data_IF_212473990849
#
_entry.id   IF_212473990849
#
_cell.length_a   1.000
_cell.length_b   1.000
_cell.length_c   1.000
_cell.angle_alpha   90.00
_cell.angle_beta   90.00
_cell.angle_gamma   90.00
#
_symmetry.space_group_name_H-M   'P 1'
#
loop_
_entity.id
_entity.type
_entity.pdbx_description
1 polymer ?
#
# COMPACT_ATOMS: atom_id res chain seq x y z
N UNK A 1 -32.85 14.29 59.87
CA UNK A 1 -32.98 15.97 59.73
C UNK A 1 -33.34 16.01 57.58
N UNK A 2 -34.66 16.18 57.95
CA UNK A 2 -35.69 16.32 56.92
C UNK A 2 -35.30 18.13 56.33
N UNK A 3 -35.05 18.45 55.13
CA UNK A 3 -35.48 19.01 54.01
C UNK A 3 -35.03 19.30 52.84
N UNK A 4 -36.06 18.94 52.34
CA UNK A 4 -37.09 19.68 51.18
C UNK A 4 -36.70 20.61 50.30
N UNK A 5 -36.95 20.10 49.11
CA UNK A 5 -37.61 20.67 47.15
C UNK A 5 -36.74 22.09 46.84
N UNK A 6 -36.39 22.32 46.34
CA UNK A 6 -37.05 22.91 45.45
C UNK A 6 -36.55 22.51 43.44
N UNK A 7 -37.71 23.01 42.52
CA UNK A 7 -38.02 22.75 40.96
C UNK A 7 -37.12 24.07 40.73
N UNK A 8 -36.26 23.01 39.75
CA UNK A 8 -35.11 24.51 39.07
C UNK A 8 -35.46 23.97 37.46
N UNK A 9 -36.10 23.88 36.58
CA UNK A 9 -36.62 23.08 35.14
C UNK A 9 -35.85 24.28 34.06
N UNK A 10 -34.33 24.10 33.90
CA UNK A 10 -33.54 25.27 32.64
C UNK A 10 -33.67 23.90 31.38
N UNK A 11 -34.71 24.41 30.43
CA UNK A 11 -34.18 24.45 29.23
C UNK A 11 -32.73 24.30 28.56
N UNK A 12 -32.32 23.31 28.10
CA UNK A 12 -30.70 23.29 27.43
C UNK A 12 -31.24 23.28 25.93
N UNK A 13 -30.83 23.85 25.65
CA UNK A 13 -31.52 24.08 24.10
C UNK A 13 -30.67 23.50 23.22
N UNK A 14 -30.85 22.98 22.86
CA UNK A 14 -29.99 22.14 22.21
C UNK A 14 -29.28 22.89 20.66
N UNK A 15 -27.95 23.31 20.82
CA UNK A 15 -27.67 24.30 19.74
C UNK A 15 -27.16 23.11 18.74
N UNK A 16 -27.43 23.44 17.61
CA UNK A 16 -27.09 23.47 15.99
C UNK A 16 -25.47 22.47 15.72
N UNK A 17 -25.54 21.34 16.20
CA UNK A 17 -23.98 20.53 15.64
C UNK A 17 -24.07 20.41 14.12
N UNK A 18 -24.80 21.14 13.10
CA UNK A 18 -25.19 20.68 11.84
C UNK A 18 -23.89 22.35 11.47
N UNK A 19 -23.63 23.42 11.90
CA UNK A 19 -23.17 24.47 11.59
C UNK A 19 -21.65 24.44 11.49
N UNK A 20 -21.10 23.61 12.61
CA UNK A 20 -19.65 23.54 12.81
C UNK A 20 -18.63 22.36 11.66
N UNK A 21 -19.36 21.58 11.53
CA UNK A 21 -19.45 20.55 10.35
C UNK A 21 -19.20 20.81 8.70
N UNK A 22 -19.98 21.87 9.06
CA UNK A 22 -20.24 22.28 6.78
C UNK A 22 -18.99 23.32 7.20
N UNK A 23 -18.67 24.39 8.00
CA UNK A 23 -17.30 25.17 7.97
C UNK A 23 -15.52 24.51 7.99
N UNK A 24 -15.75 23.44 8.72
CA UNK A 24 -14.81 22.65 8.72
C UNK A 24 -14.44 21.73 7.57
N UNK A 25 -15.63 20.99 6.88
CA UNK A 25 -15.22 20.77 5.85
C UNK A 25 -15.02 21.83 4.26
N UNK A 26 -15.67 22.54 4.46
CA UNK A 26 -15.40 24.10 3.51
C UNK A 26 -13.31 24.65 3.66
N UNK A 27 -12.89 24.68 5.13
CA UNK A 27 -11.84 24.96 5.26
C UNK A 27 -10.76 24.18 5.04
N UNK A 28 -11.31 22.83 5.34
CA UNK A 28 -10.91 21.56 4.53
C UNK A 28 -10.65 21.67 2.69
N UNK A 29 -10.98 22.00 2.17
CA UNK A 29 -11.17 22.27 0.51
C UNK A 29 -10.26 22.79 0.41
N UNK A 30 -10.41 24.23 1.36
CA UNK A 30 -9.62 24.95 0.46
C UNK A 30 -7.86 24.79 0.71
N UNK A 31 -7.34 24.00 1.66
CA UNK A 31 -6.32 23.62 1.65
C UNK A 31 -5.28 23.00 0.38
N UNK A 32 -6.24 22.19 -0.21
CA UNK A 32 -5.77 21.38 -1.20
C UNK A 32 -6.50 22.27 -2.56
N UNK A 33 -7.21 23.74 -2.73
CA UNK A 33 -7.12 24.49 -3.71
C UNK A 33 -6.30 25.04 -4.59
N UNK A 34 -5.65 25.19 -5.81
CA UNK A 34 -5.02 25.67 -6.41
C UNK A 34 -5.82 26.47 -7.18
N UNK A 35 -5.79 28.20 -7.09
CA UNK A 35 -6.32 28.75 -8.08
C UNK A 35 -7.90 28.75 -8.38
N UNK A 36 -9.19 28.77 -8.76
CA UNK A 36 -10.38 29.04 -9.04
C UNK A 36 -10.90 27.29 -9.38
N UNK A 37 -10.19 26.56 -10.75
CA UNK A 37 -10.92 25.28 -10.85
C UNK A 37 -9.57 24.25 -10.46
N UNK A 38 -8.34 23.82 -9.81
CA UNK A 38 -7.95 23.25 -9.27
C UNK A 38 -7.87 22.56 -8.41
N UNK A 39 -8.12 21.22 -7.90
CA UNK A 39 -8.20 20.73 -6.36
C UNK A 39 -6.84 19.95 -6.65
N UNK A 40 -6.32 20.03 -5.40
CA UNK A 40 -5.03 18.81 -5.87
C UNK A 40 -5.36 18.10 -4.59
N UNK A 41 -4.88 16.49 -4.83
CA UNK A 41 -4.89 15.73 -3.79
C UNK A 41 -3.50 15.03 -3.35
N UNK A 42 -2.59 15.15 -3.18
CA UNK A 42 -1.19 14.36 -2.75
C UNK A 42 -1.71 13.47 -1.99
N UNK A 43 -1.56 12.19 -2.94
CA UNK A 43 -1.42 10.71 -2.85
C UNK A 43 0.15 10.05 -1.94
N UNK A 44 -0.21 9.08 -1.03
CA UNK A 44 0.73 8.41 -0.66
C UNK A 44 0.16 7.24 -0.90
N UNK A 45 1.17 6.57 -2.06
CA UNK A 45 1.03 5.43 -2.65
C UNK A 45 1.24 4.10 -1.75
N UNK A 46 0.73 3.04 -2.52
CA UNK A 46 0.96 1.93 -1.67
C UNK A 46 -0.57 1.76 -0.52
N UNK A 47 -1.07 2.18 -0.60
CA UNK A 47 -1.80 2.41 0.49
C UNK A 47 -3.71 1.85 -0.23
N UNK A 48 -4.11 1.10 1.00
CA UNK A 48 -5.47 0.90 0.74
C UNK A 48 -6.18 1.96 1.37
N UNK A 49 -5.76 2.86 2.37
CA UNK A 49 -6.82 3.81 3.41
C UNK A 49 -6.35 4.93 2.52
N UNK A 50 -5.53 4.78 1.83
CA UNK A 50 -5.40 6.69 0.68
C UNK A 50 -6.43 6.41 -0.47
N UNK A 51 -6.36 5.06 -1.15
CA UNK A 51 -7.52 4.66 -2.13
C UNK A 51 -8.89 4.68 -1.66
N UNK A 52 -9.08 4.52 -0.57
CA UNK A 52 -10.42 5.18 0.17
C UNK A 52 -10.52 6.52 0.30
N UNK A 53 -9.90 7.25 0.97
CA UNK A 53 -9.94 8.36 0.68
C UNK A 53 -9.81 9.37 -0.56
N UNK A 54 -9.17 8.76 -1.82
CA UNK A 54 -9.49 9.43 -3.16
C UNK A 54 -10.52 9.01 -3.54
N UNK A 55 -11.07 7.42 -3.26
CA UNK A 55 -12.89 7.29 -3.83
C UNK A 55 -13.51 8.48 -3.07
N UNK A 56 -13.45 8.72 -1.46
CA UNK A 56 -14.33 9.73 -0.59
C UNK A 56 -14.46 10.87 -2.02
N UNK A 57 -13.36 11.09 -1.96
CA UNK A 57 -13.06 12.49 -2.50
C UNK A 57 -13.54 12.90 -3.96
N UNK A 58 -13.67 11.21 -4.53
CA UNK A 58 -14.00 11.80 -6.34
C UNK A 58 -15.59 12.14 -5.98
N UNK A 59 -15.95 10.80 -5.36
CA UNK A 59 -17.59 10.40 -5.38
C UNK A 59 -18.53 12.06 -4.21
N UNK A 60 -17.38 12.67 -3.33
CA UNK A 60 -18.36 13.30 -2.84
C UNK A 60 -17.81 14.85 -3.76
N UNK A 61 -17.03 14.96 -4.56
CA UNK A 61 -16.42 16.20 -4.83
C UNK A 61 -17.44 16.05 -6.63
N UNK A 62 -17.41 17.46 -7.53
CA UNK A 62 -18.06 17.64 -8.48
C UNK A 62 -16.99 17.76 -9.75
N UNK A 63 -16.01 17.09 -10.29
CA UNK A 63 -14.94 17.36 -11.09
C UNK A 63 -15.49 17.03 -11.99
N UNK A 64 -14.92 17.52 -13.36
CA UNK A 64 -15.21 17.07 -15.16
C UNK A 64 -14.14 16.74 -15.46
N UNK A 65 -12.48 17.30 -14.92
CA UNK A 65 -11.68 16.38 -15.06
C UNK A 65 -10.60 15.71 -13.88
N UNK A 66 -9.81 14.43 -14.29
CA UNK A 66 -8.58 13.51 -13.30
C UNK A 66 -7.22 14.14 -14.02
N UNK A 67 -6.70 14.76 -13.45
CA UNK A 67 -5.70 14.65 -14.22
C UNK A 67 -4.83 13.87 -13.17
N UNK A 68 -4.14 13.17 -13.66
CA UNK A 68 -2.70 11.84 -13.00
C UNK A 68 -1.33 12.12 -13.26
N UNK A 69 -0.73 11.95 -12.71
CA UNK A 69 0.64 12.25 -12.52
C UNK A 69 1.50 11.26 -13.16
N UNK A 70 0.79 10.47 -14.43
CA UNK A 70 1.64 9.63 -15.26
C UNK A 70 1.34 10.01 -16.62
N UNK A 71 2.73 9.60 -17.21
CA UNK A 71 3.06 9.90 -18.67
C UNK A 71 1.84 9.20 -19.69
N UNK A 72 1.47 10.28 -20.91
CA UNK A 72 0.37 9.75 -21.98
C UNK A 72 0.55 8.68 -22.26
N UNK A 73 2.12 8.28 -22.81
CA UNK A 73 2.21 6.97 -23.17
C UNK A 73 1.62 6.05 -22.86
N UNK A 74 1.26 5.71 -21.25
CA UNK A 74 0.93 4.91 -20.38
C UNK A 74 -1.08 5.00 -20.23
N UNK A 75 -1.37 5.97 -20.42
CA UNK A 75 -2.73 6.27 -20.03
C UNK A 75 -3.64 4.98 -21.16
N UNK A 76 -3.74 4.99 -22.61
CA UNK A 76 -4.47 3.54 -22.81
C UNK A 76 -4.07 2.13 -22.06
N UNK A 77 -2.99 1.75 -21.90
CA UNK A 77 -2.71 0.48 -21.03
C UNK A 77 -3.20 0.24 -19.84
N UNK A 78 -3.10 1.63 -19.20
CA UNK A 78 -3.62 1.79 -17.81
C UNK A 78 -5.08 1.48 -17.65
N UNK A 79 -5.68 2.51 -18.66
CA UNK A 79 -7.14 2.38 -18.55
C UNK A 79 -7.81 0.81 -18.78
N UNK A 80 -7.03 -0.07 -19.91
CA UNK A 80 -7.14 -1.49 -20.21
C UNK A 80 -6.78 -2.59 -19.28
N UNK A 81 -6.07 -1.92 -18.31
CA UNK A 81 -5.70 -2.99 -17.14
C UNK A 81 -6.75 -2.66 -15.92
N UNK A 82 -7.32 -1.28 -15.47
CA UNK A 82 -8.12 -1.15 -14.87
C UNK A 82 -9.75 -1.82 -15.07
N UNK A 83 -9.93 -1.73 -16.92
CA UNK A 83 -10.80 -2.80 -16.65
C UNK A 83 -11.17 -3.95 -16.61
N UNK A 84 -9.77 -4.65 -16.72
CA UNK A 84 -9.88 -6.25 -16.71
C UNK A 84 -9.72 -6.11 -14.53
N UNK A 85 -9.90 -5.33 -13.73
CA UNK A 85 -9.56 -5.65 -12.32
C UNK A 85 -11.51 -6.61 -12.12
N UNK A 86 -10.92 -7.31 -11.36
CA UNK A 86 -10.01 -7.30 -10.43
C UNK A 86 -8.86 -8.01 -10.20
N UNK A 87 -8.41 -8.51 -11.48
CA UNK A 87 -7.23 -9.39 -12.34
C UNK A 87 -6.36 -8.40 -12.06
N UNK A 88 -5.34 -8.20 -11.47
CA UNK A 88 -4.05 -7.68 -11.37
C UNK A 88 -3.29 -7.91 -12.78
N UNK A 89 -2.64 -6.54 -12.81
CA UNK A 89 -1.53 -6.65 -14.23
C UNK A 89 -0.59 -5.24 -13.66
N UNK A 90 -0.05 -5.11 -14.71
CA UNK A 90 1.47 -4.37 -14.78
C UNK A 90 1.27 -3.80 -15.92
N UNK A 91 1.52 -2.13 -16.32
CA UNK A 91 2.26 -1.68 -17.30
C UNK A 91 3.13 -1.23 -17.61
N UNK A 92 3.89 -1.90 -18.62
CA UNK A 92 5.22 -1.73 -18.25
C UNK A 92 6.03 -0.82 -20.12
N UNK A 93 6.96 0.01 -19.32
CA UNK A 93 7.63 0.62 -20.62
C UNK A 93 9.20 -0.10 -20.01
N UNK A 94 9.75 -0.59 -21.37
CA UNK A 94 11.43 -0.50 -21.36
C UNK A 94 11.80 1.05 -21.32
N UNK A 95 12.95 1.41 -20.50
CA UNK A 95 14.06 2.72 -20.98
C UNK A 95 14.83 2.77 -21.97
N UNK A 96 14.38 3.99 -22.78
CA UNK A 96 15.53 3.94 -23.73
C UNK A 96 16.99 3.99 -23.44
N UNK A 97 17.46 5.09 -22.10
CA UNK A 97 18.44 5.05 -21.47
C UNK A 97 18.88 4.21 -20.71
N UNK A 98 18.32 2.99 -20.51
CA UNK A 98 18.71 2.08 -19.68
C UNK A 98 17.60 0.51 -19.98
N UNK A 99 18.60 -0.24 -21.50
CA UNK A 99 17.59 -1.54 -21.61
C UNK A 99 17.23 -2.29 -20.67
N UNK A 100 17.82 -2.28 -19.90
CA UNK A 100 17.81 -3.63 -18.55
C UNK A 100 17.13 -2.75 -17.76
N UNK A 101 16.12 -1.69 -17.70
CA UNK A 101 15.30 -1.19 -16.73
C UNK A 101 13.81 -1.24 -17.73
N UNK A 102 13.28 -1.53 -16.76
CA UNK A 102 11.61 -1.22 -17.17
C UNK A 102 10.87 -0.71 -16.02
N UNK A 103 10.31 0.46 -16.41
CA UNK A 103 9.35 1.38 -15.53
C UNK A 103 7.94 1.10 -15.90
N UNK A 104 7.52 1.00 -14.61
CA UNK A 104 6.03 0.10 -14.59
C UNK A 104 4.95 0.68 -14.03
N UNK A 105 3.72 0.98 -13.80
CA UNK A 105 2.98 1.11 -13.42
C UNK A 105 1.61 0.13 -12.55
N UNK A 106 2.13 -0.76 -11.57
CA UNK A 106 0.94 -1.41 -10.87
C UNK A 106 -0.93 -0.91 -11.13
N UNK A 107 -1.03 -1.87 -11.58
CA UNK A 107 -2.48 -2.13 -11.38
C UNK A 107 -3.30 -2.59 -10.13
N UNK A 108 -2.92 -1.95 -9.01
CA UNK A 108 -3.42 -2.34 -8.02
C UNK A 108 -4.74 -1.60 -7.33
N UNK A 109 -5.53 -2.51 -6.69
CA UNK A 109 -7.07 -1.39 -6.36
C UNK A 109 -6.62 -0.74 -5.33
N UNK A 110 -5.94 -1.07 -4.72
CA UNK A 110 -5.29 -0.29 -3.24
C UNK A 110 -4.20 0.71 -3.57
N UNK A 111 -4.11 1.19 -4.83
CA UNK A 111 -3.56 2.31 -5.10
C UNK A 111 -4.23 3.86 -5.49
N UNK A 112 -4.05 4.68 -4.80
CA UNK A 112 -4.60 6.29 -5.03
C UNK A 112 -5.08 6.50 -6.25
N UNK A 113 -3.88 6.43 -7.06
CA UNK A 113 -4.00 6.82 -7.71
C UNK A 113 -4.71 6.19 -8.93
N UNK A 114 -4.77 4.57 -9.28
CA UNK A 114 -5.47 3.94 -9.72
C UNK A 114 -7.08 3.33 -9.99
N UNK A 115 -7.48 4.02 -8.16
CA UNK A 115 -8.90 4.02 -7.47
C UNK A 115 -9.59 5.38 -8.63
N UNK A 116 -8.51 6.52 -8.35
CA UNK A 116 -8.99 7.56 -9.12
C UNK A 116 -9.49 7.63 -10.43
N UNK A 117 -8.43 6.79 -11.19
CA UNK A 117 -8.84 6.79 -12.58
C UNK A 117 -10.34 5.69 -12.85
N UNK A 118 -10.09 4.56 -12.25
CA UNK A 118 -11.34 3.68 -12.14
C UNK A 118 -12.30 4.20 -11.77
N UNK A 119 -12.71 5.00 -11.14
CA UNK A 119 -14.33 6.35 -10.23
C UNK A 119 -13.93 7.21 -11.84
N UNK A 120 -12.85 7.59 -12.32
CA UNK A 120 -13.29 8.55 -13.50
C UNK A 120 -14.18 7.60 -14.77
N UNK A 121 -13.60 6.62 -14.87
CA UNK A 121 -14.04 6.07 -15.68
C UNK A 121 -15.77 5.31 -15.52
N UNK A 122 -15.80 5.18 -13.89
CA UNK A 122 -17.28 4.62 -13.95
C UNK A 122 -18.29 5.99 -14.17
N UNK A 123 -17.79 7.46 -13.86
CA UNK A 123 -18.36 8.48 -13.73
C UNK A 123 -18.25 9.34 -15.02
N UNK A 124 -17.61 8.91 -15.74
CA UNK A 124 -17.43 9.38 -17.60
C UNK A 124 -16.77 10.67 -17.01
N UNK A 125 -16.45 10.94 -16.04
CA UNK A 125 -14.86 12.04 -16.15
C UNK A 125 -13.67 12.02 -16.58
N UNK A 126 -13.35 13.04 -17.65
CA UNK A 126 -12.22 12.93 -18.43
C UNK A 126 -11.11 12.42 -17.71
N UNK A 127 -10.18 12.12 -18.56
CA UNK A 127 -9.33 11.53 -17.48
C UNK A 127 -7.88 11.84 -18.30
N UNK A 128 -7.04 12.79 -17.93
CA UNK A 128 -5.91 13.36 -18.59
C UNK A 128 -4.28 13.15 -17.88
N UNK A 129 -3.25 12.13 -18.59
CA UNK A 129 -1.91 11.63 -17.97
C UNK A 129 -1.13 13.09 -18.16
N UNK A 130 -0.86 13.47 -17.56
CA UNK A 130 -0.01 15.07 -17.52
C UNK A 130 1.93 14.98 -17.08
N UNK A 131 1.93 13.65 -16.83
CA UNK A 131 3.39 13.43 -16.41
C UNK A 131 3.99 13.95 -17.83
N UNK A 132 5.31 14.56 -17.75
CA UNK A 132 6.42 14.33 -18.61
C UNK A 132 7.07 12.72 -19.06
N UNK A 133 6.94 12.55 -20.54
CA UNK A 133 7.99 11.56 -20.92
C UNK A 133 9.39 11.42 -20.68
N UNK A 134 10.05 10.92 -19.83
CA UNK A 134 11.51 10.36 -19.85
C UNK A 134 12.02 9.01 -20.68
N UNK A 135 13.51 9.37 -20.69
CA UNK A 135 14.39 8.49 -21.36
C UNK A 135 14.74 7.39 -20.10
N UNK A 136 14.53 7.65 -18.82
CA UNK A 136 14.66 7.00 -17.77
C UNK A 136 14.35 7.43 -16.53
N UNK A 137 13.38 6.79 -16.17
CA UNK A 137 12.60 7.13 -14.66
C UNK A 137 13.79 7.11 -13.70
N UNK A 138 13.17 7.70 -12.74
CA UNK A 138 14.25 7.90 -11.10
C UNK A 138 13.27 7.36 -10.25
N UNK A 139 13.01 6.03 -9.26
CA UNK A 139 12.33 6.09 -8.24
C UNK A 139 12.59 7.13 -7.07
N UNK A 140 11.39 7.49 -6.91
CA UNK A 140 11.80 8.13 -5.20
C UNK A 140 10.95 7.26 -3.82
N UNK A 141 11.31 7.27 -3.14
CA UNK A 141 10.80 6.49 -1.94
C UNK A 141 11.16 7.18 -0.92
N UNK A 142 10.10 7.16 0.04
CA UNK A 142 10.30 8.13 0.80
C UNK A 142 9.66 7.48 2.57
N UNK A 143 9.88 8.21 4.05
CA UNK A 143 9.76 7.54 4.88
C UNK A 143 8.04 8.10 5.60
N UNK A 144 6.96 7.67 5.30
CA UNK A 144 5.77 8.37 5.91
C UNK A 144 4.96 8.05 7.18
N UNK A 145 4.27 8.83 8.05
CA UNK A 145 3.36 8.26 8.70
C UNK A 145 2.58 6.95 7.94
N UNK A 146 2.06 6.06 9.44
CA UNK A 146 1.20 5.13 8.90
C UNK A 146 -0.12 5.38 8.19
N UNK A 147 -0.44 5.70 7.06
CA UNK A 147 -1.47 6.14 6.32
C UNK A 147 -3.25 5.56 6.85
N UNK A 148 -2.97 4.71 7.61
CA UNK A 148 -4.16 4.41 9.18
C UNK A 148 -4.71 5.47 9.84
N UNK A 149 -3.76 6.59 9.79
CA UNK A 149 -3.51 7.43 11.09
C UNK A 149 -4.90 8.48 10.34
N UNK A 150 -5.31 8.29 8.82
CA UNK A 150 -6.19 9.34 8.33
C UNK A 150 -7.40 8.84 8.90
N UNK A 151 -7.81 7.72 9.26
CA UNK A 151 -8.97 7.37 10.02
C UNK A 151 -9.13 8.41 11.36
N UNK A 152 -8.13 9.19 11.74
CA UNK A 152 -8.68 10.03 13.09
C UNK A 152 -7.63 11.13 12.65
N UNK A 153 -7.19 11.58 12.26
CA UNK A 153 -6.53 12.70 11.89
C UNK A 153 -6.84 13.00 10.07
N UNK A 154 -6.61 14.77 10.33
CA UNK A 154 -8.12 15.21 8.94
C UNK A 154 -6.64 14.90 8.18
N UNK A 155 -6.89 14.93 6.81
CA UNK A 155 -5.84 15.08 5.72
C UNK A 155 -4.18 16.10 5.71
N UNK A 156 -4.68 17.22 5.96
CA UNK A 156 -4.09 18.32 6.03
C UNK A 156 -2.91 18.13 7.29
N UNK A 157 -3.39 18.06 8.79
CA UNK A 157 -2.16 17.57 9.40
C UNK A 157 -0.98 16.35 8.76
N UNK A 158 -1.91 15.68 8.32
CA UNK A 158 -1.26 14.42 8.08
C UNK A 158 -0.02 15.01 7.25
N UNK A 159 -0.32 15.38 5.87
CA UNK A 159 0.69 16.09 5.49
C UNK A 159 1.10 16.92 5.58
N UNK A 160 1.18 18.07 6.60
CA UNK A 160 1.90 18.93 7.14
C UNK A 160 2.77 18.30 8.10
N UNK A 161 2.56 17.24 8.37
CA UNK A 161 3.91 16.05 9.48
C UNK A 161 4.65 15.42 8.41
N UNK A 162 4.52 15.23 7.09
CA UNK A 162 5.82 15.00 6.25
C UNK A 162 6.13 16.00 5.43
N UNK A 163 5.51 16.88 5.26
CA UNK A 163 6.12 18.54 4.27
C UNK A 163 7.68 18.60 4.60
N UNK A 164 8.33 18.46 5.92
CA UNK A 164 9.53 19.08 6.59
C UNK A 164 10.53 17.65 6.21
N UNK A 165 10.05 16.32 5.87
CA UNK A 165 11.03 15.55 5.47
C UNK A 165 11.31 15.41 3.93
N UNK A 166 10.80 15.76 3.32
CA UNK A 166 10.53 16.17 1.94
C UNK A 166 12.01 16.33 1.39
N UNK A 167 12.78 16.08 0.70
CA UNK A 167 14.02 16.90 -0.25
C UNK A 167 13.33 17.99 -1.56
N UNK A 168 14.15 19.04 -1.85
CA UNK A 168 13.56 19.85 -2.79
C UNK A 168 14.53 18.69 -3.85
N UNK A 169 14.00 18.60 -5.24
CA UNK A 169 14.57 18.15 -6.34
C UNK A 169 15.78 18.99 -6.85
N UNK A 170 16.83 18.04 -7.03
CA UNK A 170 18.32 19.26 -7.58
C UNK A 170 17.99 19.37 -8.73
N UNK A 171 18.62 20.94 -9.00
CA UNK A 171 18.24 22.08 -10.12
C UNK A 171 18.49 20.97 -11.52
N UNK A 172 17.99 21.41 -12.34
CA UNK A 172 18.18 20.70 -13.77
C UNK A 172 17.96 19.13 -13.88
N UNK A 173 17.48 18.85 -12.65
CA UNK A 173 17.55 17.20 -12.40
C UNK A 173 15.99 16.85 -13.31
N UNK A 174 15.85 15.98 -14.32
CA UNK A 174 14.51 15.08 -14.61
C UNK A 174 13.15 15.28 -13.69
N UNK A 175 13.32 15.35 -12.55
CA UNK A 175 12.47 15.00 -11.53
C UNK A 175 11.90 16.85 -11.59
N UNK A 176 12.97 17.52 -11.32
CA UNK A 176 11.93 19.22 -11.52
C UNK A 176 11.75 19.53 -12.82
N UNK A 177 12.08 18.84 -13.67
CA UNK A 177 11.68 19.24 -15.30
C UNK A 177 10.09 18.44 -14.91
N UNK A 178 9.93 17.17 -14.65
CA UNK A 178 8.92 16.43 -14.55
C UNK A 178 7.47 17.53 -13.71
N UNK A 179 8.20 17.82 -12.41
CA UNK A 179 7.54 19.05 -12.00
C UNK A 179 6.73 19.87 -12.61
N UNK A 180 8.09 21.00 -13.37
CA UNK A 180 7.68 21.77 -14.05
C UNK A 180 6.88 21.44 -15.42
N UNK A 181 7.04 20.69 -15.79
CA UNK A 181 6.37 19.90 -16.96
C UNK A 181 4.32 19.79 -16.49
N UNK A 182 4.28 19.07 -15.50
CA UNK A 182 3.31 18.61 -15.11
C UNK A 182 2.22 20.09 -14.35
N UNK A 183 2.80 20.75 -13.63
CA UNK A 183 2.77 22.48 -13.47
C UNK A 183 2.39 23.53 -14.93
N UNK A 184 2.57 22.96 -16.15
CA UNK A 184 2.75 23.81 -17.21
C UNK A 184 1.29 23.17 -17.87
N UNK A 185 0.89 21.81 -17.87
CA UNK A 185 -0.25 21.15 -18.33
C UNK A 185 -1.13 21.06 -17.49
N UNK A 186 -0.96 21.91 -16.28
CA UNK A 186 -2.02 22.04 -15.25
C UNK A 186 -2.83 23.23 -15.53
N UNK A 187 -1.82 24.24 -15.98
CA UNK A 187 -2.44 25.33 -16.45
C UNK A 187 -3.12 25.47 -18.24
N UNK A 188 -2.97 24.29 -18.79
CA UNK A 188 -3.47 24.22 -19.98
C UNK A 188 -4.62 23.60 -19.50
N UNK A 189 -5.00 22.52 -18.92
CA UNK A 189 -5.83 21.92 -18.61
C UNK A 189 -7.66 23.01 -18.08
N UNK A 190 -6.95 23.91 -17.29
CA UNK A 190 -7.27 25.30 -16.56
C UNK A 190 -8.06 25.68 -17.76
N UNK A 191 -7.79 25.89 -18.80
CA UNK A 191 -8.51 26.62 -19.91
C UNK A 191 -9.56 25.63 -21.06
N UNK A 192 -9.61 24.47 -20.57
CA UNK A 192 -11.05 23.65 -21.29
C UNK A 192 -11.75 22.61 -20.13
N UNK A 193 -11.15 22.87 -18.75
CA UNK A 193 -12.24 22.08 -17.68
C UNK A 193 -12.54 23.51 -16.89
N UNK A 194 -13.93 23.12 -15.93
CA UNK A 194 -13.80 24.39 -15.01
C UNK A 194 -13.68 23.91 -13.48
N UNK A 195 -14.05 22.53 -12.82
CA UNK A 195 -13.12 21.57 -11.99
C UNK A 195 -12.36 20.06 -12.22
N UNK A 196 -11.51 20.50 -12.29
CA UNK A 196 -10.17 19.63 -11.98
C UNK A 196 -9.70 18.92 -10.73
N UNK A 197 -9.47 17.95 -10.81
CA UNK A 197 -8.90 17.13 -9.25
C UNK A 197 -7.46 16.42 -10.29
N UNK A 198 -6.24 17.26 -9.54
CA UNK A 198 -5.23 16.63 -9.49
C UNK A 198 -4.62 15.88 -8.81
N UNK A 199 -4.49 14.47 -8.91
CA UNK A 199 -3.70 13.39 -8.12
C UNK A 199 -2.33 13.16 -8.18
N UNK A 200 -1.39 13.63 -7.48
CA UNK A 200 -0.08 13.27 -7.50
C UNK A 200 0.80 12.97 -6.35
N UNK A 201 1.83 12.46 -6.41
CA UNK A 201 2.45 11.77 -5.46
C UNK A 201 2.98 13.10 -4.20
N UNK A 202 2.12 12.27 -2.85
CA UNK A 202 2.75 13.77 -1.86
C UNK A 202 4.53 13.99 -1.91
N UNK A 203 5.18 12.98 -2.53
CA UNK A 203 6.86 13.67 -2.62
C UNK A 203 7.14 15.30 -3.46
N UNK A 204 6.09 15.19 -4.76
CA UNK A 204 5.91 16.08 -5.88
C UNK A 204 5.43 17.36 -5.38
N UNK A 205 4.41 16.82 -4.99
CA UNK A 205 2.90 18.12 -4.52
C UNK A 205 3.70 19.58 -4.20
N UNK A 206 4.38 19.69 -3.45
CA UNK A 206 5.04 21.09 -3.24
C UNK A 206 5.87 21.37 -3.89
N UNK A 207 6.62 20.76 -4.90
CA UNK A 207 6.89 21.56 -5.83
C UNK A 207 6.20 21.59 -7.12
N UNK A 208 5.09 21.03 -7.18
CA UNK A 208 4.35 21.44 -8.18
C UNK A 208 3.55 22.25 -7.62
N UNK A 209 3.20 22.92 -6.76
CA UNK A 209 2.34 23.78 -6.30
C UNK A 209 3.49 25.39 -6.14
N UNK A 210 4.79 24.79 -6.08
CA UNK A 210 5.68 26.41 -6.37
C UNK A 210 6.04 26.35 -7.92
N UNK A 211 6.07 25.44 -8.59
CA UNK A 211 6.26 25.86 -10.09
C UNK A 211 5.44 26.29 -10.83
N UNK A 212 3.74 25.71 -9.87
CA UNK A 212 2.56 26.25 -10.70
C UNK A 212 2.24 27.63 -9.85
N UNK A 213 2.59 28.31 -9.24
CA UNK A 213 2.48 29.14 -8.55
C UNK A 213 3.28 30.43 -9.35
N UNK A 214 4.46 29.69 -9.11
CA UNK A 214 5.71 30.68 -9.28
C UNK A 214 5.89 31.11 -11.49
N UNK A 215 4.85 30.40 -12.01
CA UNK A 215 4.27 30.16 -13.23
C UNK A 215 6.11 29.69 -13.80
N UNK A 216 6.22 28.69 -13.58
CA UNK A 216 6.96 27.75 -13.96
C UNK A 216 7.22 27.91 -15.54
N UNK A 217 8.20 27.97 -16.95
CA UNK A 217 8.03 27.84 -17.93
C UNK A 217 8.03 25.83 -18.38
N UNK A 218 7.34 26.01 -19.49
CA UNK A 218 7.03 24.44 -19.61
C UNK A 218 8.35 23.77 -20.06
N UNK A 219 9.14 22.98 -19.83
CA UNK A 219 10.36 22.47 -20.31
C UNK A 219 10.08 21.83 -21.29
N UNK A 220 10.79 21.86 -22.42
CA UNK A 220 10.35 21.03 -23.53
C UNK A 220 10.94 19.40 -22.81
N UNK A 221 9.91 18.70 -23.39
CA UNK A 221 10.24 16.78 -23.32
C UNK A 221 11.37 16.54 -23.68
N UNK A 222 12.33 15.88 -23.14
CA UNK A 222 13.70 15.10 -23.31
C UNK A 222 12.70 14.07 -24.54
N UNK A 223 11.97 13.74 -24.24
CA UNK A 223 11.65 12.49 -25.92
C UNK A 223 10.53 13.86 -26.33
N UNK A 224 10.99 13.85 -27.72
CA UNK A 224 9.88 14.14 -28.49
C UNK A 224 8.68 13.23 -28.36
N UNK A 225 7.39 13.55 -27.94
CA UNK A 225 6.39 12.45 -28.25
C UNK A 225 6.65 11.94 -29.42
N UNK A 226 6.92 10.40 -28.56
CA UNK A 226 7.22 9.39 -29.47
C UNK A 226 7.10 8.79 -30.61
N UNK A 227 8.14 9.00 -31.45
CA UNK A 227 7.82 8.25 -33.25
C UNK A 227 7.50 6.94 -32.55
N UNK A 228 6.18 7.16 -33.87
CA UNK A 228 5.22 5.92 -34.20
C UNK A 228 6.21 4.87 -33.78
N UNK A 229 7.13 4.08 -33.64
CA UNK A 229 8.35 3.15 -33.22
C UNK A 229 9.01 2.97 -31.99
N UNK A 230 8.68 4.16 -30.71
CA UNK A 230 9.36 4.17 -29.58
C UNK A 230 9.32 3.09 -28.75
N UNK A 231 9.27 2.81 -27.78
CA UNK A 231 8.84 1.33 -26.69
C UNK A 231 7.70 1.86 -25.96
N UNK A 232 6.45 1.36 -26.53
CA UNK A 232 5.09 1.41 -25.97
C UNK A 232 4.97 1.07 -24.28
N UNK A 233 4.12 1.41 -24.06
CA UNK A 233 3.45 1.06 -22.89
C UNK A 233 3.07 -0.09 -22.98
N UNK A 234 2.85 -1.36 -22.15
CA UNK A 234 2.05 -2.64 -22.75
C UNK A 234 1.76 -3.13 -21.41
N UNK A 235 0.54 -3.52 -21.53
CA UNK A 235 -0.34 -4.73 -20.39
C UNK A 235 0.66 -5.94 -20.22
N UNK A 236 1.12 -5.71 -19.09
CA UNK A 236 1.38 -7.70 -18.49
C UNK A 236 0.19 -7.82 -17.52
N UNK A 237 0.18 -9.37 -17.40
CA UNK A 237 -0.23 -10.01 -16.59
C UNK A 237 0.69 -10.60 -15.46
N UNK A 238 0.34 -10.28 -13.92
CA UNK A 238 1.49 -10.76 -12.68
C UNK A 238 1.25 -12.38 -12.75
N UNK A 239 2.39 -12.76 -12.83
CA UNK A 239 2.39 -14.07 -11.97
C UNK A 239 1.26 -14.19 -10.32
N UNK A 240 0.25 -14.89 -10.42
CA UNK A 240 -0.14 -14.98 -8.96
C UNK A 240 0.81 -15.33 -7.60
N UNK A 241 2.11 -16.16 -7.70
CA UNK A 241 2.88 -16.20 -6.81
C UNK A 241 3.60 -15.24 -6.81
N UNK A 242 3.32 -14.39 -7.51
CA UNK A 242 4.54 -12.93 -7.26
C UNK A 242 3.56 -11.37 -6.60
N UNK A 243 2.63 -11.93 -7.15
CA UNK A 243 1.60 -10.28 -6.41
C UNK A 243 2.24 -9.69 -5.43
N UNK A 244 2.62 -10.48 -4.07
CA UNK A 244 2.90 -10.22 -2.85
C UNK A 244 4.79 -9.42 -2.90
N UNK A 245 5.32 -9.67 -3.86
CA UNK A 245 6.23 -8.57 -4.32
C UNK A 245 6.01 -6.66 -5.24
N UNK A 246 4.79 -6.70 -5.51
CA UNK A 246 4.30 -5.48 -6.28
C UNK A 246 2.78 -5.20 -5.68
N UNK A 247 2.06 -5.66 -4.90
CA UNK A 247 0.85 -5.16 -4.45
C UNK A 247 1.79 -3.83 -3.29
N UNK A 248 0.82 -3.35 -2.85
CA UNK A 248 0.89 -2.38 -1.48
C UNK A 248 0.76 -2.45 -0.27
N UNK A 249 -0.98 -3.52 -0.55
CA UNK A 249 -1.21 -4.05 0.17
C UNK A 249 -0.85 -5.55 0.50
N UNK A 250 -1.09 -6.54 1.76
CA UNK A 250 -1.01 -7.58 1.14
C UNK A 250 -2.26 -8.60 0.61
N UNK A 251 -1.78 -9.54 -0.72
CA UNK A 251 -2.08 -9.71 -1.24
C UNK A 251 -4.08 -10.28 -0.78
N UNK A 252 -3.85 -10.93 -0.02
CA UNK A 252 -5.66 -11.46 1.01
C UNK A 252 -6.37 -10.33 1.31
N UNK A 253 -5.37 -9.15 1.59
CA UNK A 253 -6.33 -7.79 2.02
C UNK A 253 -6.79 -6.95 1.07
N UNK A 254 -6.34 -7.02 0.00
CA UNK A 254 -6.71 -6.43 -1.54
C UNK A 254 -7.01 -7.16 -1.81
N UNK A 255 -7.21 -8.45 -1.92
CA UNK A 255 -8.87 -9.18 -1.96
C UNK A 255 -10.04 -9.04 -1.17
N UNK A 256 -9.78 -8.91 0.23
CA UNK A 256 -11.01 -7.87 0.70
C UNK A 256 -11.30 -6.74 0.38
N UNK A 257 -10.54 -5.70 0.01
CA UNK A 257 -11.44 -4.49 -0.24
C UNK A 257 -12.03 -5.28 -2.24
N UNK A 258 -11.22 -5.32 -3.10
CA UNK A 258 -12.01 -6.24 -3.88
C UNK A 258 -13.30 -6.58 -3.69
N UNK A 259 -13.73 -7.63 -2.94
CA UNK A 259 -14.89 -8.17 -2.69
C UNK A 259 -15.48 -7.44 -1.44
N UNK A 260 -15.56 -6.35 -0.98
CA UNK A 260 -15.75 -5.63 0.22
C UNK A 260 -16.97 -4.80 -1.40
N UNK A 261 -15.82 -4.50 -2.22
CA UNK A 261 -16.62 -3.53 -2.99
C UNK A 261 -17.76 -4.00 -3.78
N UNK A 262 -17.45 -5.32 -4.08
CA UNK A 262 -18.81 -6.30 -4.67
C UNK A 262 -19.93 -6.19 -4.24
N UNK A 263 -19.57 -6.42 -2.64
CA UNK A 263 -20.58 -6.66 -2.39
C UNK A 263 -21.65 -5.86 -1.69
N UNK A 264 -20.88 -4.56 -1.88
CA UNK A 264 -21.47 -3.07 -1.41
C UNK A 264 -21.26 -3.28 0.33
N UNK A 265 -19.94 -4.05 1.02
CA UNK A 265 -20.12 -3.74 2.35
C UNK A 265 -19.20 -3.14 2.77
N UNK A 266 -18.85 -2.42 4.13
CA UNK A 266 -17.83 -1.42 4.73
C UNK A 266 -16.54 -1.90 4.45
N UNK A 267 -15.86 -0.64 4.01
CA UNK A 267 -14.04 -1.38 3.56
C UNK A 267 -13.36 -0.70 4.62
N UNK A 268 -14.13 0.62 5.10
CA UNK A 268 -13.41 1.72 5.91
C UNK A 268 -12.80 0.79 6.63
N UNK A 269 -12.39 0.10 7.52
CA UNK A 269 -11.34 -0.66 8.78
C UNK A 269 -10.51 -2.02 7.96
N UNK A 270 -10.82 -2.21 6.57
CA UNK A 270 -10.27 -3.49 6.13
C UNK A 270 -8.72 -3.49 6.25
N UNK A 271 -7.85 -2.46 6.54
CA UNK A 271 -7.18 -2.39 7.12
C UNK A 271 -6.28 -3.26 8.43
N UNK A 272 -7.54 -3.12 9.22
CA UNK A 272 -6.96 -4.04 10.60
C UNK A 272 -8.04 -5.01 11.05
N UNK A 273 -9.30 -4.81 10.22
CA UNK A 273 -10.43 -5.95 9.94
C UNK A 273 -9.95 -7.16 9.37
N UNK A 274 -9.26 -6.78 8.64
CA UNK A 274 -8.46 -7.70 7.22
C UNK A 274 -7.40 -8.62 7.80
N UNK A 275 -6.66 -7.81 8.96
CA UNK A 275 -6.03 -8.30 9.45
C UNK A 275 -6.21 -10.17 10.53
N UNK A 276 -7.84 -10.13 10.73
CA UNK A 276 -8.22 -10.56 11.69
C UNK A 276 -9.14 -11.67 11.10
N UNK A 277 -9.79 -11.26 9.44
CA UNK A 277 -9.95 -12.45 8.41
C UNK A 277 -8.65 -13.18 8.02
N UNK A 278 -7.52 -12.70 7.99
CA UNK A 278 -6.39 -12.88 7.22
C UNK A 278 -6.23 -14.33 8.51
N UNK A 279 -5.85 -13.80 9.78
CA UNK A 279 -5.62 -14.97 10.71
C UNK A 279 -6.75 -16.08 11.24
N UNK A 280 -8.11 -15.95 10.77
CA UNK A 280 -9.08 -16.53 11.33
C UNK A 280 -8.95 -17.58 9.78
N UNK A 281 -9.08 -16.98 8.83
CA UNK A 281 -8.45 -18.05 7.72
C UNK A 281 -7.39 -19.13 7.82
N UNK A 282 -6.50 -18.46 8.04
CA UNK A 282 -5.08 -19.29 8.09
C UNK A 282 -5.20 -19.93 9.15
N UNK A 283 -6.13 -19.83 10.06
CA UNK A 283 -6.18 -20.68 11.25
C UNK A 283 -7.07 -21.89 10.90
N UNK A 284 -8.79 -21.50 10.11
CA UNK A 284 -9.22 -22.36 9.29
C UNK A 284 -8.36 -23.48 8.61
N UNK A 285 -7.23 -23.07 7.50
CA UNK A 285 -6.11 -23.84 6.46
C UNK A 285 -5.80 -24.27 7.55
N UNK A 286 -5.10 -23.83 8.67
CA UNK A 286 -4.17 -24.81 9.05
C UNK A 286 -4.90 -25.64 9.94
N UNK A 287 -5.71 -25.80 10.32
CA UNK A 287 -6.44 -26.92 11.16
C UNK A 287 -6.59 -28.02 10.00
N UNK A 288 -7.28 -27.65 9.20
CA UNK A 288 -8.29 -28.86 8.14
C UNK A 288 -6.73 -29.19 6.99
N UNK A 289 -5.56 -28.46 6.77
CA UNK A 289 -4.13 -29.03 6.24
C UNK A 289 -3.58 -30.36 7.37
N UNK A 290 -3.62 -29.63 8.95
CA UNK A 290 -2.85 -30.64 9.56
C UNK A 290 -3.93 -31.65 10.53
N UNK A 291 -4.83 -31.78 10.01
CA UNK A 291 -5.96 -32.65 10.95
C UNK A 291 -5.70 -32.03 12.38
N UNK A 292 -5.58 -31.31 12.87
CA UNK A 292 -6.24 -30.92 14.46
C UNK A 292 -7.32 -30.57 14.91
N UNK A 293 -6.89 -31.58 16.25
CA UNK A 293 -8.23 -30.65 17.16
C UNK A 293 -8.35 -29.11 17.52
N UNK A 294 -9.61 -28.53 17.19
CA UNK A 294 -10.17 -26.79 17.39
C UNK A 294 -8.95 -26.57 18.24
N UNK A 295 -8.60 -27.10 19.53
CA UNK A 295 -8.17 -26.73 20.70
C UNK A 295 -6.72 -25.58 20.88
N UNK A 296 -6.01 -26.22 19.57
CA UNK A 296 -4.94 -25.43 19.50
C UNK A 296 -4.37 -24.21 19.55
N UNK A 297 -5.40 -23.13 18.94
CA UNK A 297 -5.52 -21.93 18.84
C UNK A 297 -6.79 -21.44 19.12
N UNK A 298 -7.49 -21.57 20.36
CA UNK A 298 -8.56 -21.15 21.05
C UNK A 298 -8.28 -19.88 20.79
N UNK A 299 -9.70 -19.34 21.08
CA UNK A 299 -9.80 -17.80 21.09
C UNK A 299 -8.99 -16.95 21.97
N UNK A 300 -8.65 -17.67 22.94
CA UNK A 300 -7.32 -16.62 24.43
C UNK A 300 -6.15 -16.85 23.43
N UNK A 301 -5.67 -17.93 23.26
CA UNK A 301 -4.44 -17.22 22.15
C UNK A 301 -4.55 -16.61 20.75
N UNK A 302 -5.58 -16.82 20.33
CA UNK A 302 -5.91 -15.37 19.24
C UNK A 302 -5.98 -14.24 19.54
N UNK A 303 -6.34 -14.33 20.84
CA UNK A 303 -6.29 -12.83 21.28
C UNK A 303 -4.74 -12.34 21.71
N UNK A 304 -4.12 -13.38 22.56
CA UNK A 304 -2.56 -13.21 22.43
C UNK A 304 -1.93 -12.84 21.29
N UNK A 305 -2.37 -13.27 20.72
CA UNK A 305 -1.59 -13.01 19.10
C UNK A 305 -1.92 -11.79 18.26
N UNK A 306 -3.13 -11.69 18.58
CA UNK A 306 -3.54 -9.81 18.33
C UNK A 306 -3.12 -8.59 19.23
N UNK A 307 -2.56 -9.03 20.39
CA UNK A 307 -2.01 -8.21 21.36
C UNK A 307 -0.24 -8.06 21.15
N UNK A 308 0.11 -9.52 20.60
CA UNK A 308 1.56 -9.68 20.28
C UNK A 308 2.10 -8.72 19.24
N UNK A 309 0.79 -8.60 18.15
CA UNK A 309 1.05 -8.23 16.83
C UNK A 309 1.12 -6.54 17.20
N UNK A 310 0.17 -6.31 17.90
CA UNK A 310 -0.19 -5.10 17.66
C UNK A 310 1.24 -3.83 18.92
N UNK A 311 1.60 -4.92 19.90
CA UNK A 311 2.60 -4.59 20.67
C UNK A 311 4.11 -4.41 19.83
N UNK A 312 4.40 -5.23 18.60
CA UNK A 312 5.54 -5.21 17.60
C UNK A 312 4.90 -4.01 16.63
N UNK A 313 4.00 -3.75 15.93
CA UNK A 313 3.73 -3.08 15.34
C UNK A 313 3.56 -1.69 16.17
N UNK A 314 3.77 -1.01 17.37
CA UNK A 314 3.74 -0.19 17.73
C UNK A 314 5.22 -0.09 18.42
N UNK A 315 6.04 -0.94 18.43
CA UNK A 315 7.00 -0.34 18.25
C UNK A 315 7.92 -0.39 17.36
N UNK A 316 7.48 -0.41 16.07
CA UNK A 316 7.59 0.00 14.64
C UNK A 316 6.98 1.48 14.46
N UNK A 317 6.53 1.90 15.11
CA UNK A 317 6.06 2.92 15.14
C UNK A 317 4.32 3.33 14.14
N UNK A 318 4.24 2.39 13.98
CA UNK A 318 2.68 1.53 13.25
C UNK A 318 1.42 1.67 13.85
N UNK A 319 0.54 1.67 12.96
CA UNK A 319 -0.78 1.37 13.50
C UNK A 319 -1.13 0.05 12.68
N UNK A 320 -0.51 0.05 11.54
CA UNK A 320 -1.23 -1.67 10.66
C UNK A 320 0.44 -1.94 10.68
N UNK A 321 -0.21 -3.83 11.30
CA UNK A 321 1.25 -4.90 11.12
C UNK A 321 1.39 -5.21 9.37
N UNK A 322 2.70 -5.11 9.31
CA UNK A 322 3.37 -6.24 7.66
C UNK A 322 3.34 -7.10 8.30
N UNK A 323 3.36 -8.16 6.86
CA UNK A 323 3.52 -9.70 6.87
C UNK A 323 4.92 -10.28 7.63
N UNK A 324 5.74 -9.42 7.46
CA UNK A 324 6.59 -9.89 8.71
C UNK A 324 6.20 -9.77 10.15
N UNK A 325 5.52 -9.04 10.31
CA UNK A 325 5.48 -8.65 12.20
C UNK A 325 4.49 -9.95 12.41
N UNK A 326 3.05 -10.15 11.01
CA UNK A 326 1.96 -11.27 11.05
C UNK A 326 3.03 -12.48 11.12
N UNK A 327 3.79 -12.65 10.81
CA UNK A 327 4.20 -14.14 10.64
C UNK A 327 5.55 -14.43 11.92
N UNK A 328 5.91 -13.18 11.88
CA UNK A 328 6.86 -13.61 13.46
C UNK A 328 6.15 -13.73 14.66
N UNK A 329 4.66 -13.32 14.72
CA UNK A 329 3.95 -13.58 15.91
C UNK A 329 3.31 -14.87 15.87
N UNK A 330 2.90 -15.45 14.34
CA UNK A 330 2.26 -16.42 14.11
C UNK A 330 3.69 -17.58 14.62
N UNK A 331 4.51 -17.37 14.10
CA UNK A 331 5.60 -18.39 14.41
C UNK A 331 5.66 -18.88 16.10
N UNK A 332 5.74 -17.16 16.56
CA UNK A 332 5.86 -17.55 18.37
C UNK A 332 4.54 -18.14 19.02
N UNK A 333 3.53 -18.07 18.97
CA UNK A 333 2.05 -18.29 19.06
C UNK A 333 1.59 -19.93 18.28
N UNK A 334 1.76 -20.18 17.39
CA UNK A 334 1.55 -21.48 16.57
C UNK A 334 2.22 -21.93 16.22
N UNK A 335 3.65 -22.01 16.38
CA UNK A 335 5.34 -22.54 15.66
C UNK A 335 5.08 -22.48 14.09
N UNK A 336 6.03 -22.79 13.51
CA UNK A 336 6.56 -22.38 11.97
C UNK A 336 5.32 -23.05 11.04
N UNK A 337 4.35 -24.23 11.31
CA UNK A 337 3.70 -24.75 10.66
C UNK A 337 2.39 -23.80 10.26
N UNK A 338 2.30 -23.59 11.04
CA UNK A 338 0.68 -22.04 11.57
C UNK A 338 1.42 -20.74 11.16
N UNK A 339 2.63 -20.14 11.43
CA UNK A 339 3.50 -19.09 10.36
C UNK A 339 3.30 -19.76 9.33
N UNK A 340 3.83 -20.47 8.24
CA UNK A 340 4.00 -21.24 7.02
C UNK A 340 2.38 -20.77 6.08
N UNK A 341 1.42 -21.45 7.12
CA UNK A 341 -0.60 -21.46 6.86
C UNK A 341 -0.99 -19.64 6.51
N UNK A 342 -0.03 -19.20 7.89
CA UNK A 342 -0.34 -17.86 7.65
C UNK A 342 0.21 -16.87 6.13
N UNK A 343 1.53 -17.11 5.67
CA UNK A 343 2.39 -16.68 4.53
C UNK A 343 1.40 -17.12 3.43
N UNK A 344 0.82 -18.81 3.43
CA UNK A 344 0.49 -18.87 2.38
C UNK A 344 -1.15 -18.08 1.85
N UNK A 345 -1.51 -18.07 3.17
CA UNK A 345 -2.87 -17.72 3.22
C UNK A 345 -2.81 -15.96 2.62
N UNK A 346 -1.82 -15.48 3.16
CA UNK A 346 -1.55 -13.94 3.04
C UNK A 346 -1.44 -13.66 1.73
N UNK A 347 -0.30 -14.62 0.83
CA UNK A 347 -0.12 -14.48 -0.87
C UNK A 347 -1.19 -14.51 -1.56
N UNK A 348 -2.23 -15.06 -1.11
CA UNK A 348 -3.49 -15.69 -2.09
C UNK A 348 -4.76 -14.95 -2.23
N UNK A 349 -4.50 -14.42 -3.72
CA UNK A 349 -5.49 -13.99 -4.13
C UNK A 349 -6.87 -14.67 -5.06
N UNK A 350 -7.64 -14.43 -4.71
CA UNK A 350 -8.53 -15.82 -5.78
C UNK A 350 -9.27 -15.63 -6.82
N UNK A 351 -9.17 -13.87 -7.39
CA UNK A 351 -9.13 -13.49 -8.62
C UNK A 351 -8.19 -13.29 -9.63
N UNK A 352 -6.60 -13.64 -9.23
CA UNK A 352 -5.69 -14.01 -10.07
C UNK A 352 -5.80 -15.85 -9.92
N UNK A 353 -6.38 -15.96 -11.20
CA UNK A 353 -6.20 -17.62 -11.78
C UNK A 353 -4.75 -17.25 -12.31
N UNK A 354 -4.07 -18.87 -12.35
CA UNK A 354 -2.92 -19.21 -13.01
C UNK A 354 -3.28 -19.70 -14.17
N UNK A 355 -2.41 -19.63 -15.08
CA UNK A 355 -2.68 -20.02 -16.36
C UNK A 355 -3.42 -19.33 -17.59
N UNK A 356 -4.12 -18.52 -17.97
CA UNK A 356 -4.65 -18.22 -18.71
C UNK A 356 -3.48 -18.20 -20.02
N UNK A 357 -3.78 -19.10 -21.16
CA UNK A 357 -2.82 -18.74 -22.40
C UNK A 357 -3.26 -17.16 -22.86
N UNK A 358 -2.32 -16.59 -23.39
CA UNK A 358 -2.78 -15.41 -24.08
C UNK A 358 -1.90 -14.23 -23.88
N UNK A 359 -1.16 -14.06 -22.52
CA UNK A 359 -1.07 -12.95 -22.31
C UNK A 359 0.27 -13.15 -21.71
N UNK A 360 1.10 -12.10 -22.45
CA UNK A 360 2.89 -12.05 -21.19
C UNK A 360 2.48 -11.98 -20.20
N UNK A 361 2.83 -13.02 -19.16
CA UNK A 361 3.04 -12.88 -17.76
C UNK A 361 4.72 -12.47 -17.51
N UNK A 362 4.29 -11.84 -16.03
CA UNK A 362 5.54 -10.94 -15.68
C UNK A 362 5.80 -11.92 -14.04
N UNK A 363 6.81 -12.32 -13.69
CA UNK A 363 6.96 -12.64 -12.28
C UNK A 363 7.73 -11.62 -11.64
N UNK A 364 7.49 -10.67 -10.37
CA UNK A 364 7.77 -9.59 -9.59
C UNK A 364 8.65 -10.79 -8.68
N UNK A 365 9.97 -9.85 -8.64
CA UNK A 365 10.62 -10.00 -7.34
C UNK A 365 11.47 -8.83 -6.79
N UNK A 366 12.10 -9.04 -5.64
CA UNK A 366 12.90 -7.67 -5.13
C UNK A 366 13.62 -6.46 -6.15
N UNK A 367 12.91 -5.53 -7.02
CA UNK A 367 13.45 -4.68 -7.59
C UNK A 367 13.69 -5.50 -8.86
N UNK A 368 13.21 -6.34 -9.49
CA UNK A 368 14.12 -7.48 -10.63
C UNK A 368 12.78 -8.03 -10.89
N UNK A 369 12.32 -8.14 -12.10
CA UNK A 369 11.01 -8.88 -12.74
C UNK A 369 11.90 -10.05 -13.79
N UNK A 370 11.04 -10.98 -13.88
CA UNK A 370 11.49 -12.20 -15.16
C UNK A 370 9.97 -12.25 -15.34
N UNK A 371 10.51 -11.67 -17.25
CA UNK A 371 9.28 -11.95 -18.08
C UNK A 371 9.19 -12.99 -18.89
N UNK A 372 7.87 -13.28 -20.14
CA UNK A 372 7.69 -14.13 -20.63
C UNK A 372 8.57 -15.48 -21.03
N UNK A 373 9.45 -14.20 -21.60
CA UNK A 373 11.00 -14.67 -22.26
C UNK A 373 12.13 -15.40 -21.51
N UNK A 374 11.95 -15.13 -19.76
CA UNK A 374 13.25 -15.62 -18.96
C UNK A 374 14.00 -14.44 -19.12
N UNK A 375 14.21 -13.70 -19.96
CA UNK A 375 14.30 -12.04 -19.28
C UNK A 375 14.25 -11.48 -17.78
N UNK A 376 15.44 -11.50 -17.32
CA UNK A 376 15.55 -10.32 -16.22
C UNK A 376 15.80 -9.37 -16.06
N UNK A 377 15.04 -8.00 -16.19
CA UNK A 377 14.98 -6.65 -15.87
C UNK A 377 15.16 -6.10 -14.74
N UNK A 378 15.70 -5.17 -14.44
CA UNK A 378 15.21 -4.25 -13.42
C UNK A 378 13.86 -2.72 -13.56
N UNK A 379 13.20 -3.42 -12.28
CA UNK A 379 11.88 -2.90 -11.89
C UNK A 379 12.29 -1.36 -11.35
N UNK A 380 11.41 -0.29 -11.90
CA UNK A 380 11.17 0.67 -11.00
C UNK A 380 9.37 1.39 -11.41
N UNK A 381 8.80 0.91 -9.90
CA UNK A 381 7.53 1.51 -9.70
C UNK A 381 7.48 3.23 -10.04
N UNK A 382 6.90 3.69 -11.12
CA UNK A 382 6.19 4.54 -10.95
C UNK A 382 5.49 5.46 -9.62
N UNK A 383 4.86 4.61 -9.41
CA UNK A 383 3.72 4.79 -8.10
C UNK A 383 4.33 3.92 -6.79
N UNK A 384 5.64 4.58 -6.64
CA UNK A 384 6.39 3.84 -5.54
C UNK A 384 5.83 4.82 -4.30
N UNK A 385 5.86 4.39 -3.06
CA UNK A 385 5.40 4.59 -1.37
C UNK A 385 6.62 4.71 -0.91
N UNK A 386 6.28 3.94 0.08
CA UNK A 386 7.08 3.87 1.44
C UNK A 386 8.09 3.04 1.06
N UNK A 387 9.58 3.56 1.71
CA UNK A 387 10.49 1.92 0.90
C UNK A 387 10.42 0.51 1.61
N UNK A 388 10.30 -0.55 0.56
CA UNK A 388 10.57 -1.85 1.56
C UNK A 388 11.37 -1.61 1.91
N UNK A 389 11.16 -2.22 3.22
CA UNK A 389 12.32 -3.33 3.95
C UNK A 389 11.59 -4.94 3.98
N UNK A 390 13.03 -5.43 3.30
CA UNK A 390 13.12 -6.90 3.11
C UNK A 390 13.42 -7.66 4.17
N UNK A 391 13.29 -8.19 5.01
CA UNK A 391 13.73 -9.05 6.08
C UNK A 391 13.49 -11.02 5.86
N UNK A 392 14.21 -11.60 6.19
CA UNK A 392 14.08 -12.53 6.25
C UNK A 392 13.60 -13.56 7.84
N UNK A 393 12.89 -14.51 7.53
CA UNK A 393 12.53 -15.46 8.43
C UNK A 393 12.75 -17.14 8.70
N UNK A 394 13.52 -17.15 9.17
CA UNK A 394 13.80 -19.05 8.50
C UNK A 394 12.83 -19.43 9.93
N UNK A 395 12.01 -20.15 8.36
CA UNK A 395 10.86 -21.17 9.05
C UNK A 395 11.35 -22.99 8.36
N UNK A 396 11.10 -23.65 9.47
CA UNK A 396 11.57 -25.17 9.47
C UNK A 396 9.38 -25.65 8.66
N UNK A 397 9.90 -26.12 7.50
CA UNK A 397 9.28 -26.75 6.89
C UNK A 397 8.88 -27.96 7.85
N UNK A 398 7.80 -28.00 7.82
CA UNK A 398 7.66 -29.94 8.98
C UNK A 398 8.13 -30.82 7.71
N UNK A 399 8.69 -31.97 8.24
CA UNK A 399 8.94 -33.05 7.95
C UNK A 399 7.97 -34.07 7.00
N UNK A 400 8.41 -34.27 6.20
CA UNK A 400 7.55 -35.28 5.29
C UNK A 400 6.79 -36.37 6.49
N UNK A 401 5.50 -36.95 6.12
CA UNK A 401 4.76 -37.69 7.21
C UNK A 401 5.51 -38.72 7.67
N UNK A 402 6.29 -39.32 6.76
CA UNK A 402 7.22 -40.63 6.72
C UNK A 402 8.32 -40.13 8.21
N UNK A 403 8.70 -39.16 8.50
CA UNK A 403 9.91 -38.64 9.02
C UNK A 403 9.16 -37.74 10.52
N UNK A 404 7.83 -37.65 10.48
CA UNK A 404 7.31 -37.31 11.22
C UNK A 404 6.97 -38.81 12.19
N UNK A 405 6.53 -39.73 11.61
CA UNK A 405 6.37 -41.34 12.49
C UNK A 405 7.70 -41.26 13.26
N UNK A 406 8.74 -41.38 12.09
CA UNK A 406 10.04 -41.91 12.84
C UNK A 406 10.72 -40.72 13.86
N UNK A 407 9.94 -39.78 13.97
CA UNK A 407 10.19 -38.22 15.07
C UNK A 407 9.50 -38.87 16.70
N UNK A 408 8.33 -39.53 16.15
CA UNK A 408 7.71 -39.86 17.13
C UNK A 408 7.76 -40.97 18.01
N UNK A 409 8.98 -41.87 17.78
CA UNK A 409 9.46 -43.13 17.87
C UNK A 409 10.81 -43.01 18.55
N UNK A 410 11.44 -42.12 18.37
CA UNK A 410 13.14 -41.35 19.00
C UNK A 410 12.79 -41.32 19.86
N UNK A 411 12.96 -41.47 20.98
CA UNK A 411 13.21 -41.30 22.34
C UNK A 411 14.31 -40.84 22.87
N UNK A 412 14.89 -39.32 22.99
CA UNK A 412 16.72 -39.25 23.64
C UNK A 412 16.42 -39.12 24.93
N UNK A 413 16.89 -40.03 25.77
CA UNK A 413 17.09 -40.27 27.25
C UNK A 413 17.42 -39.09 27.76
N UNK A 414 18.80 -38.00 26.80
CA UNK A 414 19.63 -37.24 27.08
C UNK A 414 19.02 -36.04 27.18
N UNK A 415 17.89 -35.54 26.94
CA UNK A 415 16.97 -34.04 27.68
C UNK A 415 16.49 -33.39 26.40
N UNK A 416 16.12 -34.46 25.31
CA UNK A 416 15.62 -33.42 24.65
C UNK A 416 14.26 -34.31 24.53
N UNK A 417 13.10 -34.19 25.46
CA UNK A 417 11.88 -34.21 25.57
C UNK A 417 11.84 -33.36 24.57
N UNK A 418 10.49 -33.86 23.55
CA UNK A 418 10.14 -32.80 21.90
C UNK A 418 9.49 -32.11 22.27
N UNK A 419 9.64 -31.30 23.62
CA UNK A 419 9.06 -30.15 24.02
C UNK A 419 10.33 -29.74 24.51
N UNK A 420 11.00 -28.82 23.84
CA UNK A 420 11.82 -27.66 24.58
C UNK A 420 11.08 -26.98 25.90
N UNK A 421 11.80 -27.37 27.44
CA UNK A 421 11.59 -26.42 28.26
C UNK A 421 10.46 -25.19 28.46
N UNK A 422 9.83 -25.05 28.77
CA UNK A 422 9.37 -23.30 28.85
C UNK A 422 10.51 -22.49 28.86
N UNK A 423 11.21 -22.66 30.07
CA UNK A 423 12.46 -21.96 30.62
C UNK A 423 13.32 -21.64 29.46
N UNK A 424 13.21 -22.59 28.49
CA UNK A 424 14.61 -22.69 27.14
C UNK A 424 13.93 -21.52 26.29
N UNK A 425 12.96 -21.54 26.12
CA UNK A 425 12.10 -20.66 25.14
C UNK A 425 12.32 -19.40 25.43
N UNK A 426 11.97 -19.43 26.69
CA UNK A 426 12.20 -18.25 27.66
C UNK A 426 13.65 -17.09 27.57
N UNK A 427 14.45 -18.00 27.72
CA UNK A 427 15.79 -17.96 27.53
C UNK A 427 16.28 -17.84 26.30
N UNK A 428 15.47 -18.69 25.40
CA UNK A 428 16.19 -18.11 23.82
C UNK A 428 15.41 -16.92 23.12
N UNK A 429 14.72 -16.66 23.89
CA UNK A 429 13.49 -15.46 23.66
C UNK A 429 14.37 -14.12 24.44
N UNK A 430 14.82 -14.18 25.43
CA UNK A 430 15.85 -13.42 25.96
C UNK A 430 16.96 -13.26 25.48
N UNK A 431 17.41 -14.22 25.11
CA UNK A 431 18.88 -14.00 23.98
C UNK A 431 18.71 -13.39 22.66
N UNK A 432 17.53 -13.60 22.30
CA UNK A 432 17.25 -13.36 20.49
C UNK A 432 16.98 -11.85 20.71
N UNK A 433 16.47 -11.52 21.56
CA UNK A 433 16.04 -10.11 22.35
C UNK A 433 16.90 -9.49 22.46
N UNK A 434 17.82 -9.53 23.30
CA UNK A 434 19.16 -9.00 23.79
C UNK A 434 20.30 -9.20 22.23
N UNK A 435 20.02 -9.82 21.46
CA UNK A 435 20.85 -10.18 20.17
C UNK A 435 20.56 -8.80 19.50
N UNK A 436 19.46 -9.04 19.14
CA UNK A 436 18.75 -7.61 18.24
C UNK A 436 19.09 -6.37 18.90
N UNK A 437 18.37 -6.34 20.41
CA UNK A 437 19.49 -5.05 21.20
C UNK A 437 20.64 -4.44 20.72
N UNK A 438 21.50 -5.75 20.83
CA UNK A 438 22.76 -5.13 20.55
C UNK A 438 22.95 -4.91 18.93
N UNK A 439 22.65 -5.58 18.20
CA UNK A 439 22.73 -5.38 16.22
C UNK A 439 22.47 -3.66 16.17
N UNK A 440 21.09 -3.75 16.70
CA UNK A 440 20.40 -2.07 16.64
C UNK A 440 21.01 -1.07 17.38
N UNK A 441 21.74 -1.11 18.47
CA UNK A 441 22.92 -0.52 19.48
C UNK A 441 23.96 -0.46 18.45
N UNK A 442 24.88 -1.39 17.96
CA UNK A 442 25.50 -1.58 17.02
C UNK A 442 25.88 -1.00 15.42
N UNK A 443 24.33 -0.97 15.26
CA UNK A 443 24.09 -0.19 13.99
C UNK A 443 23.91 1.40 14.28
N UNK A 444 23.19 1.56 15.17
CA UNK A 444 23.60 3.43 15.53
C UNK A 444 25.13 4.05 15.74
N UNK A 445 25.61 3.25 16.45
CA UNK A 445 26.81 3.35 16.46
C UNK A 445 27.96 2.99 15.37
N UNK A 446 27.90 2.48 14.48
CA UNK A 446 28.30 2.66 13.26
C UNK A 446 27.80 3.66 12.22
N UNK A 447 26.75 4.36 12.37
CA UNK A 447 26.29 5.24 12.04
C UNK A 447 26.43 6.72 12.71
N UNK A 448 27.14 7.07 13.42
CA UNK A 448 27.15 8.46 14.25
C UNK A 448 28.68 8.73 13.88
#
# INVERSE_FOLDING_TARGET
>A
VTFSSEKGTRCIRTGNSGYRDMDSSRQQRDFYRLGHSLTVFPVVHESGDYALSVRREMLSGHYDCLAVALPPSFQEPVIQGIERLPEISAVMQREQGDPDAVNYVPIDPCQGMIMGIRIALQENIACEFIDMEVDVYEVYEGTFPDPYALKRIPGEPFLAAILPTLSRPEPESRRERRIAYMACRLRELEEEYKDILFLCSVMDWPWVRDAYLLQTPCPEPSLQAAPAHGPSARLFRVSAATLYFMLGEIPFITYLYEKSREDLTSDENLSIDGVKELLIEARRRWVVKHNITQHHLNPQVLQAYMKYVRNLTLMDRRFTPDLYTLTVAAKQVGGDSFAVSLVETAKDFPYQTQDQEGYDTVAFGMGRGEMADGEVVSLKNRLAGERKVWRTLPLRSEPEVRKQKLWKYFWDPYGQCSWTPEDRKIESFNLHVREQARALIGEDLARS
#
